data_IF_524839380373
#
_entry.id   IF_524839380373
#
_cell.length_a   1.000
_cell.length_b   1.000
_cell.length_c   1.000
_cell.angle_alpha   90.00
_cell.angle_beta   90.00
_cell.angle_gamma   90.00
#
_symmetry.space_group_name_H-M   'P 1'
#
loop_
_entity.id
_entity.type
_entity.pdbx_description
1 polymer ?
#
# COMPACT_ATOMS: atom_id res chain seq x y z
N UNK A 1 7.67 3.00 -5.99
CA UNK A 1 8.56 2.70 -6.15
C UNK A 1 8.66 1.42 -7.22
N UNK A 2 9.70 1.10 -8.08
CA UNK A 2 10.29 -0.37 -8.85
C UNK A 2 11.43 -0.17 -9.61
N UNK A 3 11.45 -1.07 -10.32
CA UNK A 3 12.38 -1.29 -11.83
C UNK A 3 11.55 -0.61 -12.99
N UNK A 4 12.47 0.50 -13.64
CA UNK A 4 11.77 1.23 -14.63
C UNK A 4 11.97 0.13 -16.06
N UNK A 5 10.82 -0.74 -16.19
CA UNK A 5 11.02 -2.39 -17.08
C UNK A 5 9.97 -1.45 -18.45
N UNK A 6 9.14 -0.46 -17.93
CA UNK A 6 7.83 -0.07 -19.06
C UNK A 6 8.35 0.12 -20.00
N UNK A 7 9.49 1.11 -20.44
CA UNK A 7 9.63 1.32 -21.68
C UNK A 7 10.06 0.23 -22.69
N UNK A 8 10.41 -0.92 -22.16
CA UNK A 8 10.82 -2.16 -23.25
C UNK A 8 9.99 -2.93 -22.99
N UNK A 9 9.28 -3.30 -22.14
CA UNK A 9 8.61 -4.82 -21.87
C UNK A 9 7.33 -4.34 -22.86
N UNK A 10 7.02 -5.80 -23.53
CA UNK A 10 5.69 -5.53 -24.54
C UNK A 10 4.46 -6.01 -23.69
N UNK A 11 3.11 -5.53 -23.59
CA UNK A 11 2.48 -5.75 -22.66
C UNK A 11 1.25 -6.27 -23.31
N UNK A 12 0.19 -7.14 -23.06
CA UNK A 12 -0.96 -7.20 -23.78
C UNK A 12 -1.95 -6.57 -22.63
N UNK A 13 -2.96 -6.16 -23.33
CA UNK A 13 -3.89 -5.29 -23.00
C UNK A 13 -5.48 -6.61 -23.11
N UNK A 14 -5.60 -6.79 -21.77
CA UNK A 14 -6.72 -8.18 -21.43
C UNK A 14 -7.88 -7.52 -20.80
N UNK A 15 -9.16 -7.63 -20.90
CA UNK A 15 -10.36 -7.20 -20.12
C UNK A 15 -10.53 -7.54 -19.04
N UNK A 16 -11.19 -7.52 -17.97
CA UNK A 16 -11.08 -7.97 -16.47
C UNK A 16 -11.81 -9.75 -16.57
N UNK A 17 -12.72 -9.37 -17.40
CA UNK A 17 -13.40 -10.97 -18.03
C UNK A 17 -12.75 -12.34 -18.30
N UNK A 18 -11.79 -11.90 -19.03
CA UNK A 18 -10.76 -12.91 -19.25
C UNK A 18 -9.69 -13.41 -17.89
N UNK A 19 -10.09 -12.50 -16.63
CA UNK A 19 -9.40 -12.90 -15.83
C UNK A 19 -10.29 -14.09 -14.61
N UNK A 20 -11.80 -14.18 -15.04
CA UNK A 20 -13.22 -14.70 -14.34
C UNK A 20 -12.68 -16.42 -14.10
N UNK A 21 -12.80 -16.86 -12.50
CA UNK A 21 -12.13 -18.09 -12.01
C UNK A 21 -11.07 -18.24 -12.16
N UNK A 22 -9.92 -17.45 -12.42
CA UNK A 22 -8.71 -17.40 -11.59
C UNK A 22 -8.46 -16.59 -10.84
N UNK A 23 -7.47 -17.27 -10.23
CA UNK A 23 -6.53 -17.09 -8.51
C UNK A 23 -5.59 -15.96 -8.86
N UNK A 24 -5.74 -14.92 -8.36
CA UNK A 24 -3.91 -13.78 -8.30
C UNK A 24 -4.09 -13.49 -7.67
N UNK A 25 -2.43 -13.34 -7.57
CA UNK A 25 -1.73 -12.98 -6.28
C UNK A 25 -1.22 -11.49 -5.81
N UNK A 26 -1.48 -10.88 -5.28
CA UNK A 26 -1.15 -9.02 -5.30
C UNK A 26 -0.27 -8.72 -4.64
N UNK A 27 0.62 -8.30 -5.24
CA UNK A 27 1.44 -7.70 -3.78
C UNK A 27 0.99 -6.45 -2.86
N UNK A 28 0.44 -7.06 -1.48
CA UNK A 28 -0.15 -6.30 -0.72
C UNK A 28 0.94 -4.53 -0.20
N UNK A 29 2.14 -4.51 -0.51
CA UNK A 29 2.73 -3.59 -0.11
C UNK A 29 2.73 -2.40 -1.12
N UNK A 30 2.96 -3.25 -2.37
CA UNK A 30 2.55 -2.28 -3.65
C UNK A 30 1.47 -1.82 -3.81
N UNK A 31 0.09 -2.94 -3.39
CA UNK A 31 -1.04 -2.27 -3.34
C UNK A 31 -1.69 -0.96 -2.47
N UNK A 32 -1.00 -1.52 -1.37
CA UNK A 32 -1.17 -0.34 -0.26
C UNK A 32 -1.00 1.12 -0.81
N UNK A 33 0.72 1.18 -1.02
CA UNK A 33 0.88 2.33 -1.59
C UNK A 33 -0.12 2.98 -2.60
N UNK A 34 -0.36 2.65 -3.63
CA UNK A 34 -1.30 2.81 -4.80
C UNK A 34 -2.74 3.07 -4.44
N UNK A 35 -3.62 2.68 -3.38
CA UNK A 35 -4.76 3.20 -2.55
C UNK A 35 -4.26 4.84 -2.12
N UNK A 36 -2.95 4.27 -1.10
CA UNK A 36 -2.81 6.14 -0.40
C UNK A 36 -2.53 6.87 -1.36
N UNK A 37 -1.56 6.56 -2.76
CA UNK A 37 -1.52 7.36 -4.09
C UNK A 37 -2.70 8.03 -4.56
N UNK A 38 -3.85 7.29 -4.81
CA UNK A 38 -5.12 7.28 -5.49
C UNK A 38 -5.87 7.94 -4.95
N UNK A 39 -6.46 7.36 -3.82
CA UNK A 39 -7.87 7.30 -3.42
C UNK A 39 -7.66 8.26 -2.21
N UNK A 40 -8.19 9.96 -2.50
CA UNK A 40 -8.10 11.15 -2.09
C UNK A 40 -9.22 11.67 -1.97
N UNK A 41 -9.48 12.44 -1.12
CA UNK A 41 -10.83 13.78 -1.16
C UNK A 41 -10.10 15.16 -2.55
N UNK A 42 -10.78 15.44 -2.29
CA UNK A 42 -11.49 16.22 -3.54
C UNK A 42 -10.29 17.65 -3.50
N UNK A 43 -9.44 17.75 -2.53
CA UNK A 43 -8.40 19.06 -1.84
C UNK A 43 -7.25 18.15 -2.06
N UNK A 44 -6.99 16.47 -1.91
CA UNK A 44 -5.99 15.71 -2.37
C UNK A 44 -5.28 15.28 -1.00
N UNK A 45 -6.18 15.61 -0.25
CA UNK A 45 -5.93 15.08 1.16
C UNK A 45 -6.40 13.41 1.32
N UNK A 46 -5.43 12.44 2.05
CA UNK A 46 -5.54 11.00 1.87
C UNK A 46 -6.82 11.11 2.89
N UNK A 47 -7.70 10.00 2.90
CA UNK A 47 -8.99 9.29 3.19
C UNK A 47 -8.56 9.09 4.74
N UNK A 48 -9.54 10.29 5.41
CA UNK A 48 -9.53 9.70 7.34
C UNK A 48 -10.63 9.00 7.56
N UNK A 49 -10.40 8.31 8.63
CA UNK A 49 -11.93 7.83 9.60
C UNK A 49 -12.21 8.97 10.22
N UNK A 50 -13.86 9.02 11.29
CA UNK A 50 -13.91 10.27 12.11
C UNK A 50 -13.39 11.00 12.62
N UNK A 51 -12.24 9.97 13.29
CA UNK A 51 -11.38 10.53 14.16
C UNK A 51 -10.21 11.58 13.67
N UNK A 52 -9.61 11.71 12.52
CA UNK A 52 -9.03 12.34 11.71
C UNK A 52 -7.78 10.96 10.81
N UNK A 53 -7.89 10.21 11.50
CA UNK A 53 -6.44 9.03 11.53
C UNK A 53 -6.49 8.68 10.01
N UNK A 54 -5.48 9.05 9.57
CA UNK A 54 -4.68 7.47 8.26
C UNK A 54 -4.09 6.63 8.24
N UNK A 55 -3.14 6.70 9.62
CA UNK A 55 -1.97 6.17 10.12
C UNK A 55 -1.81 5.85 10.92
N UNK A 56 -3.25 6.63 12.46
CA UNK A 56 -2.36 6.25 14.35
C UNK A 56 -2.39 4.66 14.43
N UNK A 57 -3.23 4.24 13.98
CA UNK A 57 -3.12 2.66 14.39
C UNK A 57 -1.42 1.92 14.24
N UNK A 58 -1.19 2.37 12.58
CA UNK A 58 -0.13 1.42 12.23
C UNK A 58 0.92 2.46 13.01
N UNK A 59 0.98 3.67 13.32
CA UNK A 59 2.32 4.40 14.10
C UNK A 59 2.45 3.32 15.54
N UNK A 60 1.11 3.47 16.31
CA UNK A 60 1.46 2.80 17.44
C UNK A 60 1.38 1.59 17.17
N UNK A 61 1.48 0.62 16.67
CA UNK A 61 1.64 -0.51 16.22
C UNK A 61 3.47 -1.04 16.25
N UNK A 62 4.04 0.54 15.00
CA UNK A 62 5.24 0.55 14.95
C UNK A 62 6.05 0.77 16.26
N UNK A 63 5.59 1.59 17.20
CA UNK A 63 6.10 1.79 18.08
C UNK A 63 5.99 0.97 19.07
N UNK A 64 5.05 0.32 19.37
CA UNK A 64 5.18 -1.52 20.09
C UNK A 64 5.64 -2.64 19.64
N UNK A 65 5.98 -2.43 18.12
CA UNK A 65 6.89 -3.72 17.84
C UNK A 65 8.09 -3.07 18.12
N UNK A 66 8.85 -1.57 17.93
CA UNK A 66 9.79 -1.17 18.52
C UNK A 66 10.38 -1.65 19.95
N UNK A 67 9.29 -1.40 20.37
CA UNK A 67 9.43 -1.48 22.16
C UNK A 67 9.74 -3.43 22.45
N UNK A 68 9.54 -3.92 21.68
CA UNK A 68 9.30 -5.41 22.14
C UNK A 68 10.77 -6.05 21.10
N UNK A 69 11.38 -5.34 20.44
CA UNK A 69 12.78 -5.37 19.49
C UNK A 69 12.14 -6.14 18.55
N UNK A 70 11.57 -6.18 17.88
CA UNK A 70 10.85 -7.02 16.97
C UNK A 70 10.86 -5.96 15.59
N UNK A 71 12.49 -6.13 15.08
CA UNK A 71 12.89 -5.10 13.83
C UNK A 71 11.68 -5.22 12.36
N UNK A 72 11.39 -6.65 12.57
CA UNK A 72 10.30 -7.16 10.72
C UNK A 72 9.53 -6.76 11.04
N UNK A 73 9.28 -6.60 12.31
CA UNK A 73 7.40 -5.72 12.05
C UNK A 73 7.05 -4.56 12.56
N UNK A 74 8.12 -3.92 13.06
CA UNK A 74 8.73 -2.17 12.55
C UNK A 74 8.46 -1.84 11.46
N UNK A 75 9.43 -2.39 10.85
CA UNK A 75 10.03 -2.10 9.29
C UNK A 75 8.75 -2.53 8.85
N UNK A 76 7.76 -3.48 8.67
CA UNK A 76 6.51 -3.31 7.92
C UNK A 76 5.72 -2.66 8.26
N UNK A 77 5.67 -2.30 9.31
CA UNK A 77 4.61 -0.93 9.51
C UNK A 77 4.98 0.28 9.31
N UNK A 78 6.28 0.67 9.51
CA UNK A 78 7.07 1.94 8.85
C UNK A 78 6.97 2.39 7.20
N UNK A 79 6.80 0.95 6.69
CA UNK A 79 6.40 1.32 4.78
C UNK A 79 4.91 2.12 5.05
N UNK A 80 4.04 1.18 5.76
CA UNK A 80 2.63 1.88 5.74
C UNK A 80 2.61 2.86 6.63
N UNK A 81 3.67 3.76 6.68
CA UNK A 81 3.15 4.91 7.54
C UNK A 81 4.53 5.90 7.08
N UNK A 82 5.39 5.76 6.49
CA UNK A 82 6.54 6.45 5.61
C UNK A 82 5.73 7.16 4.19
N UNK A 83 5.80 8.85 4.82
CA UNK A 83 5.30 9.91 3.65
C UNK A 83 5.88 9.60 2.26
#
# INVERSE_FOLDING_TARGET
MGVLLTPIITKDTIALDALHGQTLAVDGNGELYQFLALIRLRDGTPLKDSKGAVRSRYEEERVAALERGDMAAAYSKATMTSR
#
